data_IF_905866849449
#
_entry.id   IF_905866849449
#
_cell.length_a   1.000
_cell.length_b   1.000
_cell.length_c   1.000
_cell.angle_alpha   90.00
_cell.angle_beta   90.00
_cell.angle_gamma   90.00
#
_symmetry.space_group_name_H-M   'P 1'
#
loop_
_entity.id
_entity.type
_entity.pdbx_description
1 polymer ?
#
# COMPACT_ATOMS: atom_id res chain seq x y z
N UNK A 1 12.79 36.43 -15.44
CA UNK A 1 13.33 35.00 -15.17
C UNK A 1 11.97 34.73 -14.41
N UNK A 2 11.35 33.68 -15.38
CA UNK A 2 9.91 32.53 -15.06
C UNK A 2 10.18 32.09 -13.77
N UNK A 3 9.04 32.81 -12.76
CA UNK A 3 8.74 32.14 -11.48
C UNK A 3 8.37 30.35 -11.52
N UNK A 4 7.91 29.91 -12.98
CA UNK A 4 7.19 28.59 -12.56
C UNK A 4 8.07 27.67 -12.32
N UNK A 5 9.23 27.29 -13.15
CA UNK A 5 10.05 26.42 -13.43
C UNK A 5 10.57 26.00 -11.72
N UNK A 6 11.17 27.14 -11.18
CA UNK A 6 11.48 26.56 -9.95
C UNK A 6 10.70 26.27 -9.03
N UNK A 7 9.19 27.05 -9.39
CA UNK A 7 8.24 26.42 -8.36
C UNK A 7 7.95 24.71 -9.01
N UNK A 8 7.22 24.63 -9.70
CA UNK A 8 7.11 23.21 -10.03
C UNK A 8 8.59 22.32 -9.97
N UNK A 9 9.59 22.68 -10.16
CA UNK A 9 10.80 21.95 -9.17
C UNK A 9 11.01 21.52 -8.30
N UNK A 10 10.87 21.99 -7.08
CA UNK A 10 10.50 22.62 -5.87
C UNK A 10 9.35 21.25 -5.69
N UNK A 11 8.31 21.97 -6.25
CA UNK A 11 7.42 21.08 -5.67
C UNK A 11 7.37 19.40 -6.12
N UNK A 12 7.34 19.02 -7.35
CA UNK A 12 8.13 17.64 -7.49
C UNK A 12 9.14 16.76 -6.41
N UNK A 13 9.95 18.36 -6.24
CA UNK A 13 11.46 17.73 -5.14
C UNK A 13 10.79 17.16 -3.99
N UNK A 14 9.67 17.73 -3.56
CA UNK A 14 9.08 18.02 -2.10
C UNK A 14 8.08 16.92 -2.11
N UNK A 15 7.44 16.66 -3.23
CA UNK A 15 6.67 15.03 -3.40
C UNK A 15 7.17 14.15 -3.39
N UNK A 16 7.95 14.15 -4.71
CA UNK A 16 8.62 12.67 -4.51
C UNK A 16 9.89 12.93 -3.49
N UNK A 17 10.20 13.50 -2.57
CA UNK A 17 11.31 13.20 -1.22
C UNK A 17 9.81 12.52 -0.03
N UNK A 18 8.59 13.08 0.06
CA UNK A 18 7.68 12.42 0.78
C UNK A 18 7.53 11.37 0.65
N UNK A 19 7.38 10.79 -0.87
CA UNK A 19 6.72 9.73 -0.81
C UNK A 19 8.13 8.35 -1.13
N UNK A 20 8.79 9.03 -1.18
CA UNK A 20 10.04 8.05 -0.56
C UNK A 20 10.81 7.86 0.73
N UNK A 21 10.47 8.83 1.54
CA UNK A 21 10.70 8.60 2.99
C UNK A 21 9.37 8.06 3.66
N UNK A 22 7.97 8.70 3.12
CA UNK A 22 6.75 8.00 3.79
C UNK A 22 6.50 6.93 3.29
N UNK A 23 6.60 6.76 1.91
CA UNK A 23 5.71 4.67 1.37
C UNK A 23 6.99 4.22 1.07
N UNK A 24 7.97 4.24 0.25
CA UNK A 24 9.24 3.78 -0.37
C UNK A 24 10.51 3.14 0.74
N UNK A 25 10.67 3.80 1.46
CA UNK A 25 11.77 3.19 2.74
C UNK A 25 10.90 2.82 3.80
N UNK A 26 9.66 2.97 3.67
CA UNK A 26 9.03 2.62 5.21
C UNK A 26 8.52 0.89 4.73
N UNK A 27 7.81 0.93 3.55
CA UNK A 27 7.47 0.19 2.85
C UNK A 27 8.77 -1.58 2.27
N UNK A 28 10.48 -0.78 2.17
CA UNK A 28 11.19 -1.42 2.45
C UNK A 28 11.88 -2.50 3.41
N UNK A 29 11.69 -1.18 4.89
CA UNK A 29 12.14 -1.70 6.19
C UNK A 29 10.76 -2.70 6.57
N UNK A 30 9.55 -2.89 6.03
CA UNK A 30 8.55 -4.00 6.39
C UNK A 30 8.72 -5.06 5.42
N UNK A 31 8.68 -5.29 4.50
CA UNK A 31 8.42 -5.77 3.24
C UNK A 31 8.80 -7.47 3.82
N UNK A 32 10.38 -7.63 4.31
CA UNK A 32 10.73 -8.84 4.39
C UNK A 32 10.06 -9.84 6.04
N UNK A 33 9.04 -8.88 6.49
CA UNK A 33 8.41 -9.48 7.68
C UNK A 33 7.45 -10.63 7.65
N UNK A 34 8.08 -11.67 8.03
CA UNK A 34 7.60 -13.18 8.44
C UNK A 34 5.98 -13.11 8.40
N UNK A 35 4.91 -14.27 7.07
CA UNK A 35 3.58 -13.92 7.78
C UNK A 35 3.93 -14.83 9.60
N UNK A 36 2.51 -13.95 9.95
CA UNK A 36 2.01 -14.60 11.39
C UNK A 36 2.52 -16.26 11.26
N UNK A 37 2.91 -16.74 13.08
CA UNK A 37 2.92 -18.04 12.97
C UNK A 37 1.62 -18.79 12.89
N UNK A 38 1.82 -20.09 11.63
CA UNK A 38 0.58 -20.47 11.61
C UNK A 38 -0.42 -20.19 10.76
N UNK A 39 -0.11 -19.17 10.34
CA UNK A 39 -0.94 -18.73 8.74
C UNK A 39 -0.52 -20.00 7.56
N UNK A 40 -1.42 -20.50 7.13
CA UNK A 40 -1.46 -21.07 5.86
C UNK A 40 -1.66 -20.37 4.54
N UNK A 41 -1.03 -21.17 3.13
CA UNK A 41 -1.26 -20.34 1.90
C UNK A 41 -3.09 -20.24 1.55
N UNK A 42 -3.46 -19.85 0.96
CA UNK A 42 -4.63 -19.85 0.19
C UNK A 42 -4.57 -20.87 -0.57
N UNK A 43 -5.59 -22.11 -0.30
CA UNK A 43 -5.91 -23.03 -1.64
C UNK A 43 -6.28 -22.36 -3.09
N UNK A 44 -6.35 -23.69 -3.77
CA UNK A 44 -6.55 -23.06 -5.21
C UNK A 44 -8.59 -22.37 -5.04
N UNK A 45 -9.28 -22.82 -4.06
CA UNK A 45 -10.12 -22.74 -4.02
C UNK A 45 -10.47 -21.63 -3.43
N UNK A 46 -9.82 -21.14 -1.98
CA UNK A 46 -9.95 -20.05 -1.57
C UNK A 46 -9.55 -18.62 -2.32
N UNK A 47 -8.22 -19.19 -2.94
CA UNK A 47 -7.67 -17.60 -4.11
C UNK A 47 -8.82 -17.54 -5.13
N UNK A 48 -9.13 -18.51 -5.78
CA UNK A 48 -10.67 -18.04 -6.59
C UNK A 48 -11.43 -17.06 -5.70
N UNK A 49 -11.59 -17.72 -4.97
CA UNK A 49 -13.05 -16.91 -3.59
C UNK A 49 -12.55 -15.35 -3.17
N UNK A 50 -11.11 -14.91 -3.23
CA UNK A 50 -10.56 -13.95 -2.87
C UNK A 50 -10.51 -13.09 -4.21
N UNK A 51 -10.40 -13.25 -5.47
CA UNK A 51 -10.77 -12.58 -6.75
C UNK A 51 -12.01 -12.46 -6.90
N UNK A 52 -12.73 -13.18 -6.76
CA UNK A 52 -14.49 -12.79 -6.31
C UNK A 52 -14.91 -12.11 -5.81
N UNK A 53 -14.25 -11.87 -4.17
CA UNK A 53 -14.40 -10.63 -2.90
C UNK A 53 -14.01 -9.64 -4.03
N UNK A 54 -12.73 -9.38 -4.74
CA UNK A 54 -12.27 -8.10 -5.14
C UNK A 54 -13.26 -7.73 -6.13
N UNK A 55 -13.29 -8.89 -7.18
CA UNK A 55 -14.44 -8.23 -7.84
C UNK A 55 -15.86 -7.63 -7.95
N UNK A 56 -16.42 -8.38 -6.58
CA UNK A 56 -17.65 -7.88 -6.25
C UNK A 56 -17.63 -6.95 -5.52
N UNK A 57 -16.47 -5.98 -5.61
CA UNK A 57 -16.32 -4.56 -4.78
C UNK A 57 -16.40 -4.76 -2.85
N UNK A 58 -16.13 -6.05 -2.65
CA UNK A 58 -16.25 -6.26 -1.13
C UNK A 58 -15.71 -5.36 -0.17
N UNK A 59 -13.99 -5.09 -0.31
CA UNK A 59 -13.02 -4.25 0.45
C UNK A 59 -13.90 -3.10 0.18
N UNK A 60 -15.04 -2.14 -0.53
CA UNK A 60 -15.15 -1.16 -0.29
C UNK A 60 -16.13 -0.77 1.23
N UNK A 61 -16.81 -1.95 1.49
CA UNK A 61 -18.00 -1.87 2.45
C UNK A 61 -17.10 -2.75 3.75
N UNK A 62 -16.10 -3.85 3.43
CA UNK A 62 -15.81 -4.42 4.52
C UNK A 62 -14.30 -4.37 5.03
N UNK A 63 -13.66 -3.70 5.58
CA UNK A 63 -12.18 -3.39 6.45
C UNK A 63 -11.16 -4.70 6.28
N UNK A 64 -10.71 -5.16 6.14
CA UNK A 64 -9.80 -6.08 6.78
C UNK A 64 -8.91 -5.69 7.69
N UNK A 65 -8.73 -4.32 8.04
CA UNK A 65 -7.75 -3.55 8.56
C UNK A 65 -7.95 -3.48 10.15
N UNK A 66 -7.64 -4.60 11.47
CA UNK A 66 -8.21 -4.41 12.57
C UNK A 66 -7.42 -2.79 13.56
N UNK A 67 -8.03 -1.96 14.18
CA UNK A 67 -7.40 -0.91 14.87
C UNK A 67 -7.45 -1.64 16.40
N UNK A 68 -6.17 -1.22 17.10
CA UNK A 68 -5.92 -1.34 18.75
C UNK A 68 -7.11 -0.65 19.09
N UNK A 69 -8.07 -1.11 20.51
CA UNK A 69 -8.73 -0.96 21.04
C UNK A 69 -8.47 0.52 22.01
#
# INVERSE_FOLDING_TARGET
MNRLIPIFVGAIAILAFATLMLVVVPGAQIRDQAPAPGLADYTPQQLAGRQQYINQGCVYCHSQQPRAA
#
